data_IF_056005204378
#
_entry.id   IF_056005204378
#
_cell.length_a   1.000
_cell.length_b   1.000
_cell.length_c   1.000
_cell.angle_alpha   90.00
_cell.angle_beta   90.00
_cell.angle_gamma   90.00
#
_symmetry.space_group_name_H-M   'P 1'
#
loop_
_entity.id
_entity.type
_entity.pdbx_description
1 polymer ?
#
# COMPACT_ATOMS: atom_id res chain seq x y z
N UNK A 1 3.35 25.69 11.97
CA UNK A 1 3.14 24.39 12.13
C UNK A 1 3.67 24.09 10.44
N UNK A 2 4.55 23.17 9.89
CA UNK A 2 4.19 23.04 8.30
C UNK A 2 2.54 22.49 7.77
N UNK A 3 2.11 23.06 7.38
CA UNK A 3 0.97 22.42 6.77
C UNK A 3 1.29 20.80 5.95
N UNK A 4 1.10 20.25 7.07
CA UNK A 4 1.00 18.28 6.85
C UNK A 4 0.39 18.26 5.96
N UNK A 5 0.21 18.12 4.63
CA UNK A 5 -0.94 17.95 3.43
C UNK A 5 0.01 17.23 3.00
N UNK A 6 -0.26 15.92 2.23
CA UNK A 6 0.42 14.45 2.09
C UNK A 6 0.65 15.16 0.43
N UNK A 7 1.45 15.46 0.05
CA UNK A 7 1.78 15.09 -1.53
C UNK A 7 0.87 14.09 -2.47
N UNK A 8 0.54 14.18 -3.90
CA UNK A 8 -0.17 13.14 -4.21
C UNK A 8 0.08 11.99 -4.10
N UNK A 9 1.58 11.79 -4.43
CA UNK A 9 2.38 10.94 -4.24
C UNK A 9 2.65 9.63 -2.89
N UNK A 10 2.50 10.69 -1.96
CA UNK A 10 2.65 10.33 -0.38
C UNK A 10 1.44 10.05 -0.23
N UNK A 11 0.14 9.96 -0.55
CA UNK A 11 -1.06 9.61 -0.38
C UNK A 11 -2.05 8.57 -0.97
N UNK A 12 -0.95 8.29 -2.46
CA UNK A 12 -1.24 7.41 -3.27
C UNK A 12 -0.42 5.80 -2.48
N UNK A 13 0.33 6.33 -1.51
CA UNK A 13 1.38 5.05 -0.97
C UNK A 13 0.60 5.11 0.07
N UNK A 14 0.42 5.69 0.81
CA UNK A 14 -0.63 5.48 2.21
C UNK A 14 -1.81 4.75 1.79
N UNK A 15 -2.64 5.17 0.93
CA UNK A 15 -4.26 4.31 -0.14
C UNK A 15 -3.15 2.86 0.07
N UNK A 16 -2.19 2.45 -0.89
CA UNK A 16 -1.73 1.38 -1.09
C UNK A 16 -1.43 0.61 0.37
N UNK A 17 -0.64 1.16 1.09
CA UNK A 17 -0.50 0.50 2.43
C UNK A 17 -1.93 -0.01 3.39
N UNK A 18 -2.58 0.82 3.30
CA UNK A 18 -3.93 0.56 3.97
C UNK A 18 -4.78 -0.44 3.30
N UNK A 19 -4.84 -0.42 2.05
CA UNK A 19 -5.22 -1.66 1.41
C UNK A 19 -4.31 -3.43 1.54
N UNK A 20 -3.17 -3.27 2.20
CA UNK A 20 -2.19 -3.96 1.71
C UNK A 20 -2.21 -4.58 3.42
N UNK A 21 -3.04 -3.81 4.68
CA UNK A 21 -3.29 -3.36 5.86
C UNK A 21 -4.36 -4.90 5.72
N UNK A 22 -5.24 -4.79 4.89
CA UNK A 22 -6.77 -5.19 5.12
C UNK A 22 -6.42 -6.99 5.06
N UNK A 23 -5.09 -7.06 4.84
CA UNK A 23 -4.45 -8.91 4.60
C UNK A 23 -5.47 -9.56 3.51
N UNK A 24 -4.93 -11.11 3.48
CA UNK A 24 -4.70 -12.03 2.53
C UNK A 24 -6.31 -11.83 1.91
N UNK A 25 -7.55 -11.68 2.07
CA UNK A 25 -8.93 -11.53 1.78
C UNK A 25 -8.75 -10.89 0.89
N UNK A 26 -8.10 -9.28 0.90
CA UNK A 26 -8.75 -8.08 -0.14
C UNK A 26 -7.35 -8.97 -1.72
N UNK A 27 -7.00 -9.66 -1.18
CA UNK A 27 -6.45 -10.60 -2.41
C UNK A 27 -7.06 -11.50 -3.45
N UNK A 28 -8.48 -11.88 -2.30
CA UNK A 28 -9.33 -12.54 -2.83
C UNK A 28 -10.59 -12.30 -3.15
N UNK A 29 -10.71 -10.70 -2.97
CA UNK A 29 -11.39 -9.52 -3.38
C UNK A 29 -11.50 -8.93 -5.08
N UNK A 30 -11.96 -9.74 -6.21
CA UNK A 30 -11.43 -8.80 -7.61
C UNK A 30 -11.56 -6.95 -7.16
N UNK A 31 -12.63 -6.62 -6.53
CA UNK A 31 -12.76 -5.06 -6.74
C UNK A 31 -11.25 -4.06 -5.90
N UNK A 32 -10.85 -4.98 -4.64
CA UNK A 32 -9.83 -4.72 -4.05
C UNK A 32 -8.64 -4.85 -5.03
N UNK A 33 -8.51 -5.98 -5.69
CA UNK A 33 -7.26 -6.61 -6.65
C UNK A 33 -7.37 -5.34 -7.70
N UNK A 34 -8.34 -5.02 -8.17
CA UNK A 34 -8.24 -3.92 -9.02
C UNK A 34 -8.12 -2.60 -8.78
N UNK A 35 -8.71 -1.99 -7.73
CA UNK A 35 -8.29 -1.14 -7.17
C UNK A 35 -6.74 -0.97 -6.43
N UNK A 36 -6.10 -2.33 -5.95
CA UNK A 36 -4.59 -2.29 -6.02
C UNK A 36 -3.48 -1.97 -7.08
N UNK A 37 -4.13 -2.44 -8.20
CA UNK A 37 -3.87 -2.40 -9.69
C UNK A 37 -3.54 -0.89 -10.59
N UNK A 38 -4.97 -0.34 -9.90
CA UNK A 38 -4.99 1.12 -10.56
C UNK A 38 -4.01 2.00 -9.54
N UNK A 39 -3.75 1.68 -8.01
CA UNK A 39 -3.06 2.45 -7.48
C UNK A 39 -1.47 2.51 -7.66
N UNK A 40 -1.11 1.19 -7.89
CA UNK A 40 0.34 0.61 -8.30
C UNK A 40 0.62 1.53 -9.97
N UNK A 41 -0.23 1.25 -10.77
CA UNK A 41 -0.29 1.88 -11.79
C UNK A 41 -0.29 3.71 -11.82
N UNK A 42 -0.71 4.17 -11.50
CA UNK A 42 -1.05 5.49 -10.87
C UNK A 42 0.41 6.13 -10.20
N UNK A 43 1.19 5.19 -9.41
CA UNK A 43 2.22 6.07 -8.88
C UNK A 43 3.22 5.51 -9.68
N UNK A 44 3.23 4.28 -10.42
CA UNK A 44 4.20 4.18 -10.85
C UNK A 44 4.45 5.40 -12.12
N UNK A 45 3.33 5.60 -12.92
CA UNK A 45 3.58 6.42 -13.76
C UNK A 45 3.75 8.22 -13.30
N UNK A 46 3.40 8.58 -11.71
CA UNK A 46 3.86 9.60 -11.22
C UNK A 46 4.86 9.47 -10.66
N UNK A 47 5.78 8.92 -10.23
CA UNK A 47 7.09 8.39 -9.79
C UNK A 47 7.79 6.94 -9.68
N UNK A 48 8.22 6.78 -10.90
CA UNK A 48 8.72 5.44 -11.20
C UNK A 48 9.43 4.66 -10.04
N UNK A 49 9.10 3.38 -10.77
CA UNK A 49 9.65 2.35 -9.41
C UNK A 49 9.15 2.72 -7.68
N UNK A 50 9.01 3.25 -7.52
CA UNK A 50 8.15 3.52 -6.41
C UNK A 50 7.06 2.79 -5.89
N UNK A 51 6.42 2.37 -6.77
CA UNK A 51 5.13 1.35 -6.54
C UNK A 51 6.12 -0.26 -6.15
N UNK A 52 7.28 -0.41 -6.45
CA UNK A 52 7.87 -1.32 -6.60
C UNK A 52 8.49 -1.99 -5.11
N UNK A 53 9.14 -0.43 -4.60
CA UNK A 53 10.30 -0.37 -3.28
C UNK A 53 8.99 -0.55 -2.42
N UNK A 54 7.78 0.32 -2.66
CA UNK A 54 6.66 0.42 -1.19
C UNK A 54 6.40 -1.41 -1.27
N UNK A 55 5.63 -2.31 -2.21
CA UNK A 55 5.25 -3.59 -2.69
C UNK A 55 6.62 -4.44 -1.90
N UNK A 56 8.01 -4.40 -2.29
CA UNK A 56 8.78 -5.21 -1.97
C UNK A 56 8.81 -4.71 0.05
N UNK A 57 8.99 -3.68 0.09
CA UNK A 57 9.09 -3.45 1.57
C UNK A 57 7.97 -4.20 2.42
N UNK A 58 6.86 -4.27 1.97
CA UNK A 58 5.44 -4.64 2.64
C UNK A 58 5.85 -5.54 2.61
N UNK A 59 6.03 -6.40 1.64
CA UNK A 59 6.37 -8.00 1.38
C UNK A 59 7.27 -8.35 2.50
N UNK A 60 8.44 -7.64 2.59
CA UNK A 60 9.93 -7.68 3.59
C UNK A 60 8.87 -7.48 5.23
N UNK A 61 8.17 -6.84 5.38
CA UNK A 61 7.73 -6.62 6.69
C UNK A 61 6.62 -7.77 7.02
N UNK A 62 6.01 -7.88 5.92
CA UNK A 62 5.06 -9.22 6.18
C UNK A 62 6.10 -10.76 6.65
N UNK A 63 7.13 -10.88 5.81
CA UNK A 63 8.01 -12.30 5.75
C UNK A 63 8.49 -12.06 7.26
N UNK A 64 8.31 -10.58 7.78
CA UNK A 64 8.99 -10.66 9.47
C UNK A 64 8.06 -10.86 10.53
N UNK A 65 7.05 -11.15 10.41
CA UNK A 65 5.71 -11.10 11.36
C UNK A 65 5.43 -9.80 11.63
N UNK A 66 6.03 -8.61 11.52
CA UNK A 66 5.64 -7.10 11.72
C UNK A 66 4.64 -6.98 10.80
N UNK A 67 3.22 -7.83 10.76
CA UNK A 67 2.23 -7.65 10.52
C UNK A 67 1.76 -6.00 11.26
N UNK A 68 1.38 -5.24 10.48
CA UNK A 68 0.70 -3.81 10.99
C UNK A 68 -0.91 -4.33 11.55
N UNK A 69 -1.19 -6.15 11.11
CA UNK A 69 -2.03 -6.67 12.15
C UNK A 69 -1.70 -6.52 13.61
N UNK A 70 -2.14 -5.08 14.07
CA UNK A 70 -2.76 -5.61 15.33
C UNK A 70 -3.59 -6.86 15.22
N UNK A 71 -2.92 -7.66 15.98
CA UNK A 71 -3.93 -8.92 16.07
C UNK A 71 -4.98 -8.52 17.25
N UNK A 72 -6.24 -8.63 16.61
CA UNK A 72 -7.79 -8.38 17.42
C UNK A 72 -7.46 -9.47 18.06
N UNK A 73 -6.98 -9.50 19.20
CA UNK A 73 -7.59 -10.69 20.32
C UNK A 73 -9.34 -10.06 20.21
#
# INVERSE_FOLDING_TARGET
MRDATPTPVELQVLQLVALWRQGPAVRHDPVLANMFARLMAALNRSAPGVAARVLGTLEDMQARGLGLFARGD
#
